data_IF_876152632118
#
_entry.id   IF_876152632118
#
_cell.length_a   1.000
_cell.length_b   1.000
_cell.length_c   1.000
_cell.angle_alpha   90.00
_cell.angle_beta   90.00
_cell.angle_gamma   90.00
#
_symmetry.space_group_name_H-M   'P 1'
#
loop_
_entity.id
_entity.type
_entity.pdbx_description
1 polymer ?
#
# COMPACT_ATOMS: atom_id res chain seq x y z
N UNK A 1 -11.99 23.47 -32.56
CA UNK A 1 -12.61 21.91 -32.20
C UNK A 1 -13.76 21.33 -33.19
N UNK A 2 -13.77 20.32 -33.55
CA UNK A 2 -14.69 19.83 -35.06
C UNK A 2 -15.85 19.07 -34.55
N UNK A 3 -16.24 19.33 -33.13
CA UNK A 3 -17.53 19.00 -32.59
C UNK A 3 -17.19 17.35 -32.09
N UNK A 4 -15.65 16.71 -31.82
CA UNK A 4 -15.64 15.20 -31.79
C UNK A 4 -15.68 15.62 -30.38
N UNK A 5 -16.20 14.87 -29.49
CA UNK A 5 -16.18 14.92 -27.88
C UNK A 5 -15.44 13.16 -27.12
N UNK A 6 -14.40 13.52 -26.19
CA UNK A 6 -13.94 11.88 -26.26
C UNK A 6 -14.36 11.89 -24.51
N UNK A 7 -14.73 10.49 -24.02
CA UNK A 7 -15.03 10.33 -22.34
C UNK A 7 -14.42 8.90 -22.07
N UNK A 8 -13.53 9.17 -20.88
CA UNK A 8 -13.41 8.01 -20.17
C UNK A 8 -14.53 7.32 -18.78
N UNK A 9 -14.25 6.50 -18.82
CA UNK A 9 -14.91 5.76 -17.37
C UNK A 9 -13.96 5.38 -16.64
N UNK A 10 -14.18 5.39 -15.42
CA UNK A 10 -13.76 4.75 -14.18
C UNK A 10 -13.36 3.15 -14.46
N UNK A 11 -14.12 2.10 -15.37
CA UNK A 11 -14.15 0.96 -15.71
C UNK A 11 -13.28 0.80 -16.55
N UNK A 12 -12.56 1.73 -17.24
CA UNK A 12 -11.28 1.85 -18.36
C UNK A 12 -11.99 1.88 -19.98
N UNK A 13 -12.91 2.18 -20.38
CA UNK A 13 -14.12 2.08 -21.50
C UNK A 13 -13.61 4.08 -21.50
N UNK A 14 -13.16 3.88 -22.98
CA UNK A 14 -12.95 4.92 -24.05
C UNK A 14 -13.68 5.67 -24.88
N UNK A 15 -14.98 6.25 -24.98
CA UNK A 15 -15.68 6.69 -25.46
C UNK A 15 -15.49 7.95 -26.55
N UNK A 16 -15.62 7.85 -27.83
CA UNK A 16 -15.75 9.09 -29.02
C UNK A 16 -17.43 9.41 -29.05
N UNK A 17 -17.89 10.29 -29.11
CA UNK A 17 -18.95 11.24 -29.85
C UNK A 17 -18.36 12.10 -31.37
N UNK A 18 -18.81 11.62 -32.41
CA UNK A 18 -18.60 12.62 -33.66
C UNK A 18 -19.77 13.49 -33.62
N UNK A 19 -19.25 14.51 -34.72
CA UNK A 19 -19.84 15.54 -34.47
C UNK A 19 -21.12 15.21 -35.09
N UNK A 20 -21.59 14.07 -35.64
CA UNK A 20 -22.98 13.67 -36.32
C UNK A 20 -23.63 12.79 -35.00
N UNK A 21 -23.22 13.20 -33.52
CA UNK A 21 -23.86 12.43 -32.48
C UNK A 21 -23.69 11.29 -32.45
N UNK A 22 -22.99 10.12 -33.35
CA UNK A 22 -22.47 8.93 -33.27
C UNK A 22 -21.47 8.35 -31.91
N UNK A 23 -21.94 7.61 -31.11
CA UNK A 23 -20.81 7.42 -30.23
C UNK A 23 -20.34 5.93 -30.73
N UNK A 24 -19.11 5.66 -30.72
CA UNK A 24 -18.37 4.33 -30.73
C UNK A 24 -17.58 4.33 -29.69
N UNK A 25 -17.44 3.16 -29.12
CA UNK A 25 -16.05 2.59 -27.75
C UNK A 25 -14.81 2.03 -29.01
N UNK A 26 -14.09 3.00 -28.18
CA UNK A 26 -12.40 2.91 -28.48
C UNK A 26 -11.93 2.37 -27.70
N UNK A 27 -11.61 0.86 -28.17
CA UNK A 27 -10.48 -0.19 -27.36
C UNK A 27 -9.34 0.17 -26.92
N UNK A 28 -9.74 0.00 -25.28
CA UNK A 28 -7.90 0.37 -24.87
C UNK A 28 -6.95 -0.72 -25.12
N UNK A 29 -5.31 -0.33 -25.37
CA UNK A 29 -5.07 -1.79 -25.46
C UNK A 29 -4.72 -2.81 -24.21
N UNK A 30 -5.17 -3.79 -24.82
CA UNK A 30 -5.32 -5.40 -24.41
C UNK A 30 -4.19 -5.35 -23.16
N UNK A 31 -3.30 -5.11 -22.48
CA UNK A 31 -2.55 -5.05 -21.77
C UNK A 31 -2.56 -3.73 -20.40
N UNK A 32 -3.71 -3.03 -20.93
CA UNK A 32 -3.92 -1.57 -20.16
C UNK A 32 -4.13 -2.36 -18.71
N UNK A 33 -4.05 -2.35 -17.79
CA UNK A 33 -4.43 -2.26 -16.56
C UNK A 33 -4.60 -1.51 -15.57
N UNK A 34 -4.09 -0.14 -16.00
CA UNK A 34 -4.29 1.09 -15.08
C UNK A 34 -6.06 1.35 -15.13
N UNK A 35 -5.90 2.90 -14.29
CA UNK A 35 -7.27 3.48 -14.30
C UNK A 35 -7.12 4.82 -15.18
N UNK A 36 -7.84 5.06 -16.34
CA UNK A 36 -7.94 6.67 -17.07
C UNK A 36 -8.32 7.77 -15.78
N UNK A 37 -7.53 8.79 -15.75
CA UNK A 37 -7.40 9.86 -14.86
C UNK A 37 -7.53 11.10 -15.75
N UNK A 38 -6.70 11.58 -16.57
CA UNK A 38 -7.21 12.47 -17.29
C UNK A 38 -7.13 11.98 -19.40
N UNK A 39 -7.92 13.03 -20.12
CA UNK A 39 -7.77 13.03 -21.25
C UNK A 39 -7.89 14.13 -21.82
N UNK A 40 -7.07 14.56 -23.15
CA UNK A 40 -7.00 15.86 -23.97
C UNK A 40 -6.66 15.49 -25.07
N UNK A 41 -7.12 16.25 -26.23
CA UNK A 41 -6.96 15.91 -27.91
C UNK A 41 -5.81 17.11 -27.82
N UNK A 42 -4.89 16.84 -28.72
CA UNK A 42 -3.63 18.13 -29.33
C UNK A 42 -4.23 18.35 -30.58
N UNK A 43 -3.78 19.18 -31.19
CA UNK A 43 -3.87 20.47 -32.27
C UNK A 43 -3.49 19.17 -33.08
N UNK A 44 -2.91 18.01 -33.07
CA UNK A 44 -2.75 17.22 -34.54
C UNK A 44 -3.83 16.24 -34.63
N UNK A 45 -4.88 16.29 -33.87
CA UNK A 45 -5.97 15.71 -33.54
C UNK A 45 -5.72 14.20 -33.06
N UNK A 46 -3.80 14.20 -32.53
CA UNK A 46 -3.76 12.76 -31.43
C UNK A 46 -4.87 12.93 -29.92
N UNK A 47 -5.06 11.99 -29.46
CA UNK A 47 -5.90 11.91 -27.95
C UNK A 47 -4.77 11.41 -26.61
N UNK A 48 -4.46 12.30 -25.49
CA UNK A 48 -3.59 11.53 -25.22
C UNK A 48 -4.86 11.47 -24.01
N UNK A 49 -4.05 10.45 -23.01
CA UNK A 49 -5.03 9.13 -21.81
C UNK A 49 -4.02 9.43 -20.82
N UNK A 50 -4.26 10.19 -19.75
CA UNK A 50 -2.86 9.79 -18.60
C UNK A 50 -3.58 8.22 -17.42
N UNK A 51 -3.03 8.28 -17.05
CA UNK A 51 -3.36 6.51 -16.28
C UNK A 51 -3.01 6.63 -14.98
N UNK A 52 -3.71 6.34 -14.11
CA UNK A 52 -3.16 5.86 -12.49
C UNK A 52 -2.95 4.43 -12.28
N UNK A 53 -1.82 4.30 -11.70
CA UNK A 53 -1.54 2.56 -11.09
C UNK A 53 -1.99 2.19 -10.13
N UNK A 54 -2.88 0.62 -9.72
CA UNK A 54 -2.98 0.36 -8.14
C UNK A 54 -2.27 -0.76 -8.64
N UNK A 55 -1.11 -0.96 -7.88
CA UNK A 55 -0.55 -2.20 -7.70
C UNK A 55 0.55 -2.63 -8.78
N UNK A 56 1.28 -1.24 -8.90
CA UNK A 56 2.29 -1.62 -9.51
C UNK A 56 2.74 -2.46 -10.85
N UNK A 57 1.60 -1.85 -11.72
CA UNK A 57 1.20 -1.79 -13.30
C UNK A 57 1.53 -0.22 -13.61
N UNK A 58 2.84 0.12 -14.42
CA UNK A 58 3.04 1.38 -14.57
C UNK A 58 2.09 1.16 -16.26
N UNK A 59 1.68 2.48 -16.66
CA UNK A 59 1.15 2.57 -17.80
C UNK A 59 1.66 4.06 -18.23
N UNK A 60 1.25 4.81 -17.31
CA UNK A 60 2.09 5.74 -17.68
C UNK A 60 1.24 7.06 -18.67
N UNK A 61 1.62 7.67 -19.79
CA UNK A 61 0.82 8.79 -20.69
C UNK A 61 0.83 7.70 -22.07
N UNK A 62 -0.63 7.43 -22.37
CA UNK A 62 -1.15 6.78 -23.68
C UNK A 62 -1.57 8.15 -24.91
N UNK A 63 -1.13 7.81 -26.06
CA UNK A 63 -1.59 8.59 -27.54
C UNK A 63 -2.17 7.13 -27.85
N UNK A 64 -3.68 7.73 -28.52
CA UNK A 64 -4.15 7.06 -29.99
C UNK A 64 -3.82 8.25 -30.71
N UNK A 65 -2.98 7.60 -31.71
CA UNK A 65 -3.03 8.12 -32.99
C UNK A 65 -4.12 8.24 -34.16
N UNK A 66 -4.08 9.10 -34.99
CA UNK A 66 -4.88 9.33 -36.02
C UNK A 66 -5.53 8.00 -36.78
N UNK A 67 -4.06 6.92 -37.10
CA UNK A 67 -4.36 5.79 -37.16
C UNK A 67 -5.13 4.50 -36.54
N UNK A 68 -5.57 5.15 -35.23
CA UNK A 68 -6.19 4.29 -34.05
C UNK A 68 -5.26 3.31 -33.51
N UNK A 69 -3.20 3.46 -34.00
CA UNK A 69 -2.56 2.89 -32.94
C UNK A 69 -2.20 3.46 -31.57
N UNK A 70 -1.93 2.84 -30.88
CA UNK A 70 -1.54 3.09 -29.53
C UNK A 70 0.00 3.17 -29.21
N UNK A 71 0.10 4.14 -28.28
CA UNK A 71 1.39 4.22 -28.16
C UNK A 71 1.49 5.00 -26.79
N UNK A 72 2.69 4.06 -26.00
CA UNK A 72 2.80 4.17 -24.56
C UNK A 72 4.02 4.88 -24.53
N UNK A 73 4.15 5.90 -23.49
CA UNK A 73 5.00 6.78 -22.76
C UNK A 73 5.21 6.16 -20.93
N UNK A 74 6.36 5.89 -20.71
CA UNK A 74 6.65 6.33 -18.88
C UNK A 74 7.74 6.61 -19.14
N UNK A 75 8.62 6.46 -17.53
CA UNK A 75 9.67 7.69 -17.26
C UNK A 75 10.95 7.19 -18.05
N UNK A 76 10.75 5.55 -18.84
CA UNK A 76 12.03 5.59 -19.45
C UNK A 76 11.90 6.69 -21.14
N UNK A 77 10.77 7.17 -21.37
CA UNK A 77 10.50 8.30 -22.67
C UNK A 77 10.85 9.69 -21.92
N UNK A 78 10.84 10.00 -20.38
CA UNK A 78 11.18 11.57 -19.99
C UNK A 78 10.07 11.68 -18.91
N UNK A 79 9.00 11.25 -18.78
CA UNK A 79 8.20 11.36 -18.00
C UNK A 79 8.76 11.43 -16.63
N UNK A 80 8.33 12.16 -15.85
CA UNK A 80 8.94 12.43 -14.27
C UNK A 80 8.09 11.51 -13.61
N UNK A 81 7.46 11.16 -13.38
CA UNK A 81 6.02 10.27 -12.84
C UNK A 81 5.21 9.59 -13.51
N UNK A 82 5.49 8.12 -13.44
CA UNK A 82 3.71 6.87 -14.38
C UNK A 82 2.23 7.16 -14.07
N UNK A 83 1.83 8.01 -12.95
CA UNK A 83 1.00 8.44 -12.34
C UNK A 83 0.93 10.14 -12.68
N UNK A 84 -0.41 9.64 -13.63
CA UNK A 84 -0.64 10.92 -14.62
C UNK A 84 -2.39 11.50 -13.40
N UNK A 85 -1.82 13.11 -13.01
CA UNK A 85 -3.58 13.20 -12.89
C UNK A 85 -4.18 14.13 -13.62
N UNK A 86 -3.83 15.10 -14.28
CA UNK A 86 -4.28 15.56 -15.30
C UNK A 86 -3.15 16.16 -16.32
N UNK A 87 -3.77 16.64 -17.26
CA UNK A 87 -3.16 16.76 -19.16
C UNK A 87 -3.57 18.14 -19.72
N UNK A 88 -2.72 18.77 -19.85
CA UNK A 88 -3.49 19.80 -21.15
C UNK A 88 -2.10 19.69 -22.05
N UNK A 89 -3.12 19.68 -23.18
CA UNK A 89 -2.16 20.12 -24.76
C UNK A 89 -2.08 21.65 -24.83
N UNK A 90 -0.88 22.26 -24.95
CA UNK A 90 -0.97 23.46 -25.51
C UNK A 90 -0.87 23.88 -26.88
N UNK A 91 -1.09 25.29 -27.12
CA UNK A 91 -1.45 25.62 -28.62
C UNK A 91 0.04 25.33 -29.51
N UNK A 92 1.05 25.69 -28.71
CA UNK A 92 2.46 25.64 -29.44
C UNK A 92 2.78 24.06 -29.29
N UNK A 93 1.90 23.00 -29.24
CA UNK A 93 2.28 21.62 -28.76
C UNK A 93 2.90 20.55 -28.19
N UNK A 94 3.27 21.67 -26.89
CA UNK A 94 3.50 21.50 -25.98
C UNK A 94 2.80 20.64 -24.95
N UNK A 95 3.12 19.44 -24.44
CA UNK A 95 2.23 18.76 -23.62
C UNK A 95 2.21 18.99 -22.13
N UNK A 96 1.53 19.47 -20.99
CA UNK A 96 1.71 19.77 -19.37
C UNK A 96 1.13 18.73 -19.16
N UNK A 97 1.71 17.70 -18.14
CA UNK A 97 1.35 16.77 -17.32
C UNK A 97 1.59 16.70 -15.64
N UNK A 98 0.04 17.15 -14.93
CA UNK A 98 0.62 17.43 -13.71
C UNK A 98 0.79 15.33 -13.20
N UNK A 99 1.93 15.58 -12.58
CA UNK A 99 2.65 13.83 -12.37
C UNK A 99 2.56 14.06 -10.78
N UNK A 100 2.35 12.79 -10.19
CA UNK A 100 2.90 12.72 -8.79
C UNK A 100 4.09 12.67 -8.29
N UNK A 101 5.03 13.10 -9.28
CA UNK A 101 6.55 13.61 -9.30
C UNK A 101 6.42 14.90 -9.57
N UNK A 102 5.22 16.36 -9.87
CA UNK A 102 5.37 17.15 -10.26
C UNK A 102 4.61 17.48 -11.32
N UNK A 103 4.93 19.10 -11.79
CA UNK A 103 4.91 19.40 -13.18
C UNK A 103 5.58 18.63 -14.50
N UNK A 104 4.74 17.93 -14.99
CA UNK A 104 6.14 17.77 -16.41
C UNK A 104 5.89 18.39 -17.48
N UNK A 105 6.83 18.97 -18.14
CA UNK A 105 6.51 19.46 -19.79
C UNK A 105 7.26 18.40 -20.92
N UNK A 106 6.05 17.68 -21.29
CA UNK A 106 7.05 16.51 -22.56
C UNK A 106 6.41 17.70 -23.97
N UNK A 107 7.48 16.98 -24.68
CA UNK A 107 7.85 17.72 -26.20
C UNK A 107 7.05 16.49 -26.81
N UNK A 108 6.06 16.40 -27.93
CA UNK A 108 6.17 14.71 -28.51
C UNK A 108 6.79 15.47 -29.76
N UNK A 109 7.50 16.56 -29.95
CA UNK A 109 7.95 16.32 -31.59
C UNK A 109 9.47 16.73 -31.77
N UNK A 110 10.24 16.61 -30.46
CA UNK A 110 11.50 16.18 -29.86
C UNK A 110 12.78 17.01 -30.66
N UNK A 111 11.91 18.57 -31.00
CA UNK A 111 13.08 19.42 -31.46
C UNK A 111 12.54 20.45 -30.86
N UNK A 112 13.58 20.82 -29.86
CA UNK A 112 14.60 21.91 -29.62
C UNK A 112 15.80 21.49 -28.26
N UNK A 113 17.17 21.14 -28.27
CA UNK A 113 17.96 21.08 -27.33
C UNK A 113 17.47 22.17 -26.24
N UNK A 114 17.45 21.44 -25.04
CA UNK A 114 17.26 22.45 -23.81
C UNK A 114 18.64 23.26 -23.75
N UNK A 115 18.14 24.65 -23.45
CA UNK A 115 19.33 25.74 -23.19
C UNK A 115 19.98 25.35 -22.16
N UNK A 116 20.76 25.01 -22.10
CA UNK A 116 22.24 24.91 -21.05
C UNK A 116 22.37 25.90 -19.83
N UNK A 117 21.84 26.94 -20.14
CA UNK A 117 22.37 28.59 -19.71
C UNK A 117 21.08 28.99 -18.89
N UNK A 118 20.58 28.09 -18.43
CA UNK A 118 19.21 28.03 -17.02
C UNK A 118 19.42 27.41 -15.85
N UNK A 119 20.57 26.25 -16.48
CA UNK A 119 20.44 25.60 -15.33
C UNK A 119 21.80 26.23 -14.14
N UNK A 120 20.99 27.40 -13.55
CA UNK A 120 21.71 27.85 -12.62
C UNK A 120 21.15 27.27 -11.28
N UNK A 121 20.00 26.38 -11.31
CA UNK A 121 19.36 25.51 -10.37
C UNK A 121 20.23 23.94 -10.26
N UNK A 122 21.04 23.55 -9.35
CA UNK A 122 21.49 22.17 -9.57
C UNK A 122 20.48 21.39 -9.13
N UNK A 123 20.26 20.80 -10.15
CA UNK A 123 19.41 19.62 -10.15
C UNK A 123 19.98 18.39 -9.78
N UNK A 124 20.03 17.61 -8.93
CA UNK A 124 19.86 16.33 -8.23
C UNK A 124 19.22 15.65 -9.25
N UNK A 125 20.04 14.45 -9.42
CA UNK A 125 18.87 13.44 -9.83
C UNK A 125 19.17 12.27 -8.60
N UNK A 126 17.81 12.22 -7.94
CA UNK A 126 17.41 10.78 -7.60
C UNK A 126 17.02 9.69 -8.22
N UNK A 127 18.14 8.76 -7.89
CA UNK A 127 17.78 7.48 -8.35
C UNK A 127 16.73 6.82 -7.36
N UNK A 128 15.31 6.36 -7.75
CA UNK A 128 14.19 5.89 -7.03
C UNK A 128 14.84 4.53 -6.68
N UNK A 129 15.70 3.67 -7.75
CA UNK A 129 15.78 2.19 -7.04
C UNK A 129 17.03 2.02 -5.93
N UNK A 130 17.59 3.15 -6.07
CA UNK A 130 19.28 3.19 -5.28
C UNK A 130 19.71 3.75 -3.89
N UNK A 131 18.57 5.17 -3.94
CA UNK A 131 18.49 5.89 -3.22
C UNK A 131 19.76 6.59 -2.66
N UNK A 132 19.88 7.00 -4.24
CA UNK A 132 21.14 7.75 -4.55
C UNK A 132 20.91 8.88 -5.10
N UNK A 133 21.88 10.26 -4.57
CA UNK A 133 22.30 11.45 -5.42
C UNK A 133 23.41 11.69 -6.44
N UNK A 134 22.66 11.85 -6.86
CA UNK A 134 23.86 11.71 -8.37
C UNK A 134 23.73 13.48 -9.11
N UNK A 135 24.87 13.92 -9.26
CA UNK A 135 24.91 15.30 -9.66
C UNK A 135 24.60 15.12 -11.03
N UNK A 136 24.34 16.57 -11.76
CA UNK A 136 24.13 16.68 -13.29
C UNK A 136 25.19 15.46 -14.32
N UNK A 137 26.04 15.68 -13.82
CA UNK A 137 27.13 14.77 -14.86
C UNK A 137 27.32 13.14 -14.37
N UNK A 138 26.19 13.11 -13.31
CA UNK A 138 25.84 11.18 -13.10
C UNK A 138 26.78 11.13 -12.32
N UNK A 139 27.90 11.48 -11.50
CA UNK A 139 28.93 11.18 -10.60
C UNK A 139 28.47 11.53 -9.13
N UNK A 140 28.80 10.43 -8.24
CA UNK A 140 28.07 10.60 -6.39
C UNK A 140 27.58 11.64 -5.99
N UNK A 141 26.84 12.25 -5.12
CA UNK A 141 26.92 13.42 -4.70
C UNK A 141 27.52 13.37 -3.54
N UNK A 142 28.68 14.42 -3.63
CA UNK A 142 29.85 14.73 -2.14
C UNK A 142 28.98 14.82 -1.34
N UNK A 143 29.82 14.79 0.63
CA UNK A 143 28.89 15.28 1.89
C UNK A 143 28.99 16.77 2.05
N UNK A 144 29.06 17.50 1.05
CA UNK A 144 28.99 19.14 1.05
C UNK A 144 27.72 18.87 0.35
N UNK A 145 27.61 18.63 -0.32
CA UNK A 145 26.51 18.50 -1.19
C UNK A 145 24.95 18.12 -0.91
N UNK A 146 25.41 17.08 -0.34
CA UNK A 146 24.12 16.40 1.20
C UNK A 146 23.66 17.28 2.11
N UNK A 147 24.95 17.81 2.65
CA UNK A 147 24.49 18.71 3.42
C UNK A 147 23.60 20.13 3.17
N UNK A 148 24.08 20.56 2.08
CA UNK A 148 23.12 21.59 1.37
C UNK A 148 21.61 21.26 1.04
N UNK A 149 21.87 19.62 0.22
CA UNK A 149 20.29 19.37 0.23
C UNK A 149 19.19 19.09 1.60
N UNK A 150 19.84 18.71 2.40
CA UNK A 150 19.08 18.40 3.82
C UNK A 150 17.94 19.54 3.79
N UNK A 151 18.22 20.86 3.43
CA UNK A 151 17.66 22.07 3.52
C UNK A 151 17.01 22.40 2.17
N UNK A 152 16.45 21.49 1.44
CA UNK A 152 15.92 21.71 -0.48
C UNK A 152 14.36 21.77 0.18
N UNK A 153 13.66 22.64 -0.48
CA UNK A 153 12.44 22.81 -0.08
C UNK A 153 11.79 21.51 -0.76
N UNK A 154 12.13 20.34 -1.33
CA UNK A 154 11.48 19.24 -2.13
C UNK A 154 11.80 18.53 -0.69
N UNK A 155 11.07 17.34 -0.43
CA UNK A 155 11.19 16.60 1.03
C UNK A 155 11.35 14.86 0.08
N UNK A 156 11.77 14.43 -1.17
CA UNK A 156 12.29 13.45 -1.43
C UNK A 156 13.95 13.78 -1.40
N UNK A 157 14.11 15.05 -2.01
CA UNK A 157 15.31 15.70 -1.84
C UNK A 157 16.38 15.41 -0.36
N UNK A 158 15.31 15.73 0.63
CA UNK A 158 15.73 16.22 1.92
C UNK A 158 15.90 14.72 2.45
N UNK A 159 15.10 14.47 2.08
CA UNK A 159 15.19 12.55 2.90
C UNK A 159 16.29 11.61 1.83
N UNK A 160 16.58 11.58 0.58
CA UNK A 160 17.54 11.03 -0.17
C UNK A 160 19.03 11.52 0.52
N UNK A 161 18.78 12.42 0.71
CA UNK A 161 20.16 13.74 1.13
C UNK A 161 21.09 12.87 2.36
N UNK A 162 19.36 13.06 3.05
CA UNK A 162 19.77 12.37 4.82
C UNK A 162 20.02 11.07 4.89
N UNK A 163 19.32 9.85 3.73
CA UNK A 163 19.85 8.89 3.70
C UNK A 163 21.07 8.26 3.17
N UNK A 164 21.94 9.95 2.19
CA UNK A 164 23.04 9.32 1.66
C UNK A 164 24.24 9.64 2.74
N UNK A 165 23.72 10.69 3.66
CA UNK A 165 24.91 11.07 4.85
C UNK A 165 24.42 9.71 5.75
N UNK A 166 23.53 9.16 6.05
CA UNK A 166 23.65 8.12 6.85
C UNK A 166 24.08 6.76 6.34
N UNK A 167 24.50 6.69 4.85
CA UNK A 167 25.48 5.68 4.19
C UNK A 167 26.07 5.66 4.43
N UNK A 168 27.12 6.97 4.49
CA UNK A 168 28.21 7.78 5.17
C UNK A 168 28.97 7.66 6.25
N UNK A 169 27.68 7.32 6.89
CA UNK A 169 28.12 6.91 8.68
C UNK A 169 27.58 8.04 9.28
N UNK A 170 27.13 9.43 9.25
CA UNK A 170 26.41 10.02 9.38
C UNK A 170 24.84 10.06 10.66
N UNK A 171 24.97 9.89 11.50
CA UNK A 171 23.76 9.37 12.07
C UNK A 171 23.65 11.00 12.89
N UNK A 172 23.91 11.99 12.24
CA UNK A 172 23.41 13.23 13.34
C UNK A 172 22.13 13.21 13.95
N UNK A 173 21.37 14.10 14.60
CA UNK A 173 20.25 14.09 15.48
C UNK A 173 19.30 14.68 13.72
N UNK A 174 20.21 15.47 13.27
CA UNK A 174 19.28 16.37 12.31
C UNK A 174 19.04 15.38 10.76
N UNK A 175 19.76 14.35 10.75
CA UNK A 175 19.66 13.60 9.97
C UNK A 175 18.34 12.34 10.11
N UNK A 176 19.04 11.99 11.20
CA UNK A 176 17.75 11.19 11.98
C UNK A 176 16.36 11.55 12.24
N UNK A 177 16.30 12.80 12.10
CA UNK A 177 14.67 13.52 12.89
C UNK A 177 14.35 13.78 11.15
N UNK A 178 15.12 13.87 9.83
CA UNK A 178 14.82 14.37 8.86
C UNK A 178 13.87 12.49 8.31
N UNK A 179 14.85 11.82 8.84
CA UNK A 179 14.52 10.01 8.35
C UNK A 179 13.42 9.72 8.76
N UNK A 180 12.76 9.77 10.53
CA UNK A 180 12.24 9.59 11.03
C UNK A 180 10.86 9.94 10.72
N UNK A 181 10.84 11.15 10.62
CA UNK A 181 9.83 12.67 10.29
C UNK A 181 9.17 11.80 8.78
N UNK A 182 10.01 11.70 8.30
CA UNK A 182 9.54 10.94 6.81
C UNK A 182 8.75 9.83 6.29
N UNK A 183 9.42 8.96 7.55
CA UNK A 183 9.01 7.36 7.27
C UNK A 183 7.57 7.03 7.72
N UNK A 184 6.36 8.32 8.43
CA UNK A 184 4.74 8.20 8.16
C UNK A 184 4.23 8.61 7.26
N UNK A 185 3.69 7.40 6.49
CA UNK A 185 2.95 7.60 5.20
C UNK A 185 1.59 8.95 5.09
N UNK A 186 1.64 9.45 6.18
CA UNK A 186 0.58 10.44 6.27
C UNK A 186 0.88 11.91 5.78
N UNK A 187 2.52 12.24 6.01
CA UNK A 187 3.31 13.42 5.50
C UNK A 187 3.62 13.09 4.51
N UNK A 188 3.80 12.25 3.51
CA UNK A 188 4.41 11.95 2.36
C UNK A 188 4.24 10.40 1.27
N UNK A 189 3.57 10.33 0.58
CA UNK A 189 3.59 9.10 -0.01
C UNK A 189 5.05 8.45 -0.37
N UNK A 190 5.77 9.54 -1.26
CA UNK A 190 6.42 9.33 -2.14
C UNK A 190 7.96 9.03 -0.75
N UNK A 191 8.06 10.39 -0.16
CA UNK A 191 9.48 10.71 0.76
C UNK A 191 8.97 9.49 1.58
N UNK A 192 8.19 9.07 2.30
CA UNK A 192 8.10 8.26 3.06
C UNK A 192 8.44 7.06 2.66
N UNK A 193 8.13 6.28 1.70
CA UNK A 193 8.12 4.90 1.23
C UNK A 193 9.64 5.07 1.24
N UNK A 194 10.52 6.24 0.38
CA UNK A 194 11.57 5.83 0.57
C UNK A 194 12.57 6.18 1.38
N UNK A 195 12.36 6.45 2.73
CA UNK A 195 12.35 7.12 3.70
C UNK A 195 12.54 5.31 4.90
N UNK A 196 11.50 5.06 4.75
CA UNK A 196 11.32 3.73 4.68
C UNK A 196 12.24 2.62 4.17
N UNK A 197 12.03 2.07 2.94
CA UNK A 197 13.31 1.53 2.47
C UNK A 197 14.54 1.21 2.81
N UNK A 198 14.94 2.93 2.63
CA UNK A 198 16.29 3.24 3.28
C UNK A 198 16.49 3.11 4.63
N UNK A 199 16.16 3.33 5.36
CA UNK A 199 16.32 2.78 7.35
C UNK A 199 16.29 1.60 7.06
N UNK A 200 15.40 0.56 6.69
CA UNK A 200 15.39 -0.86 6.92
C UNK A 200 16.41 -1.20 6.40
N UNK A 201 16.62 -0.63 4.92
CA UNK A 201 18.92 -1.17 3.95
C UNK A 201 19.60 -0.67 5.20
N UNK A 202 19.39 0.27 5.67
CA UNK A 202 20.52 0.74 6.72
C UNK A 202 20.28 0.20 7.93
N UNK A 203 19.22 -0.28 8.39
CA UNK A 203 19.31 -1.06 9.73
C UNK A 203 19.82 -2.69 9.72
N UNK A 204 19.39 -3.41 8.26
CA UNK A 204 19.89 -4.49 8.38
C UNK A 204 21.43 -4.57 8.35
N UNK A 205 22.14 -3.77 8.18
CA UNK A 205 23.45 -3.83 8.14
C UNK A 205 24.07 -2.99 9.34
N UNK A 206 23.23 -1.86 9.85
CA UNK A 206 23.87 -1.54 10.83
C UNK A 206 23.08 -1.29 12.65
N UNK A 207 23.65 -1.89 13.09
CA UNK A 207 22.58 -2.08 14.78
C UNK A 207 22.63 -0.74 15.35
N UNK A 208 23.60 0.15 14.76
CA UNK A 208 22.95 1.01 15.45
C UNK A 208 21.82 2.28 15.22
N UNK A 209 21.33 1.84 13.79
CA UNK A 209 20.17 2.31 13.28
C UNK A 209 19.29 1.50 13.94
N UNK A 210 19.07 0.12 14.70
CA UNK A 210 18.04 -0.52 15.60
C UNK A 210 17.76 0.50 16.35
N UNK A 211 18.96 0.81 17.24
CA UNK A 211 18.74 1.21 18.46
C UNK A 211 18.29 2.91 18.74
N UNK A 212 18.70 3.29 17.65
CA UNK A 212 17.90 4.31 17.06
C UNK A 212 16.32 4.69 17.00
N UNK A 213 15.93 3.59 16.51
CA UNK A 213 14.55 3.50 16.12
C UNK A 213 13.85 2.90 17.48
N UNK A 214 14.53 1.84 18.06
CA UNK A 214 13.70 1.53 19.53
C UNK A 214 14.07 2.69 20.55
N UNK A 215 15.01 3.79 20.38
CA UNK A 215 14.85 5.43 21.34
C UNK A 215 14.06 6.27 20.77
N UNK A 216 13.39 6.15 19.58
CA UNK A 216 12.39 6.88 19.20
C UNK A 216 11.34 6.61 19.55
N UNK A 217 10.77 5.23 19.59
CA UNK A 217 9.68 4.49 20.35
C UNK A 217 9.63 4.22 21.53
N UNK A 218 10.41 4.68 22.33
CA UNK A 218 10.44 4.70 24.08
C UNK A 218 10.61 6.38 24.34
N UNK A 219 10.76 7.10 22.96
CA UNK A 219 10.27 8.87 23.81
C UNK A 219 9.50 9.10 23.03
N UNK A 220 8.20 8.53 22.41
CA UNK A 220 7.06 9.13 21.86
C UNK A 220 7.23 10.00 21.04
N UNK A 221 9.08 10.18 20.38
CA UNK A 221 8.97 11.33 19.25
C UNK A 221 8.57 10.93 17.91
N UNK A 222 7.52 11.95 17.02
CA UNK A 222 7.68 11.79 15.94
C UNK A 222 6.50 11.06 15.35
N UNK A 223 6.70 10.04 14.37
CA UNK A 223 5.48 9.43 14.10
C UNK A 223 5.60 8.29 13.44
N UNK A 224 5.36 7.53 14.69
CA UNK A 224 5.41 6.37 15.41
C UNK A 224 5.17 5.27 14.73
N UNK A 225 4.30 5.01 13.54
CA UNK A 225 3.39 3.63 12.86
C UNK A 225 4.85 3.50 12.14
N UNK A 226 5.67 4.98 10.88
CA UNK A 226 6.75 4.24 10.42
C UNK A 226 7.63 3.56 11.13
N UNK A 227 8.47 4.12 11.63
CA UNK A 227 9.21 3.78 12.56
C UNK A 227 9.50 2.26 13.20
N UNK A 228 7.75 2.12 13.60
CA UNK A 228 7.19 0.34 14.24
C UNK A 228 7.32 -0.57 13.00
N UNK A 229 6.95 -0.20 11.62
CA UNK A 229 6.98 -0.84 10.27
C UNK A 229 8.14 -1.24 10.09
N UNK A 230 9.06 -0.40 10.29
CA UNK A 230 10.65 -0.59 9.31
C UNK A 230 11.64 -1.79 10.79
N UNK A 231 11.32 -2.03 12.00
CA UNK A 231 11.89 -2.42 12.86
C UNK A 231 11.06 -4.11 12.27
N UNK A 232 10.13 -4.21 11.91
CA UNK A 232 9.07 -5.92 11.49
C UNK A 232 10.11 -5.97 10.54
N UNK A 233 9.87 -4.92 9.30
CA UNK A 233 10.76 -5.03 7.64
C UNK A 233 11.99 -5.70 7.55
N UNK A 234 12.52 -4.76 8.45
CA UNK A 234 14.23 -5.16 9.18
C UNK A 234 14.32 -6.95 9.04
N UNK A 235 13.54 -7.83 9.89
CA UNK A 235 13.28 -9.10 9.69
C UNK A 235 14.05 -9.85 10.78
N UNK A 236 14.91 -8.96 11.58
CA UNK A 236 15.80 -9.29 12.55
C UNK A 236 14.72 -9.45 13.60
N UNK A 237 14.13 -10.76 14.39
CA UNK A 237 13.97 -11.09 15.52
C UNK A 237 14.36 -11.11 16.86
N UNK A 238 15.18 -9.88 17.00
CA UNK A 238 16.14 -9.95 18.55
C UNK A 238 15.15 -9.61 19.70
N UNK A 239 15.35 -10.10 21.07
CA UNK A 239 14.83 -9.86 22.07
C UNK A 239 14.74 -7.95 22.25
N UNK A 240 15.64 -7.32 21.51
CA UNK A 240 15.37 -5.81 21.67
C UNK A 240 14.23 -5.57 21.36
N UNK A 241 14.10 -5.77 19.86
CA UNK A 241 12.84 -5.50 19.06
C UNK A 241 11.82 -5.88 19.19
N UNK A 242 11.45 -6.97 19.63
CA UNK A 242 10.10 -7.91 19.86
C UNK A 242 9.64 -7.06 21.75
N UNK A 243 10.68 -6.62 22.33
CA UNK A 243 10.30 -6.14 23.70
C UNK A 243 10.06 -4.54 23.66
N UNK A 244 10.79 -4.05 22.54
CA UNK A 244 10.60 -2.54 22.24
C UNK A 244 9.17 -2.35 21.54
N UNK A 245 9.05 -3.39 20.64
CA UNK A 245 7.25 -3.09 19.81
C UNK A 245 6.68 -3.52 21.08
N UNK A 246 6.55 -4.40 21.78
CA UNK A 246 5.27 -4.89 23.25
C UNK A 246 5.13 -3.55 23.72
N UNK A 247 6.88 -3.50 24.78
CA UNK A 247 6.30 -1.57 25.39
C UNK A 247 5.81 -0.76 24.62
N UNK A 248 5.85 -0.46 23.63
CA UNK A 248 5.09 0.25 22.98
C UNK A 248 3.75 0.24 22.82
N UNK A 249 3.48 -0.96 22.38
CA UNK A 249 2.17 -0.99 22.15
C UNK A 249 1.15 -1.23 22.97
N UNK A 250 2.01 -1.20 24.39
CA UNK A 250 1.65 -1.26 25.42
C UNK A 250 0.85 0.25 25.87
N UNK A 251 1.89 0.94 26.07
CA UNK A 251 2.19 2.03 26.65
C UNK A 251 2.09 3.23 25.78
N UNK A 252 1.62 3.12 24.13
CA UNK A 252 1.26 4.68 23.40
C UNK A 252 -0.20 4.23 23.20
N UNK A 253 -0.71 5.67 23.19
CA UNK A 253 -2.09 6.27 22.90
C UNK A 253 -2.61 5.95 21.33
N UNK A 254 -1.67 6.16 20.73
CA UNK A 254 -2.14 5.90 19.29
C UNK A 254 -2.55 5.02 18.83
N UNK A 255 -3.82 4.03 18.69
CA UNK A 255 -4.10 3.30 17.77
C UNK A 255 -3.11 2.35 16.41
N UNK A 256 -3.16 3.55 15.91
CA UNK A 256 -2.76 3.44 14.41
C UNK A 256 -0.62 2.78 14.44
N UNK A 257 -0.39 3.52 15.16
CA UNK A 257 1.00 3.62 15.33
C UNK A 257 1.06 1.90 16.26
N UNK A 258 0.28 1.61 16.90
CA UNK A 258 0.02 0.16 18.26
C UNK A 258 -0.23 -0.92 17.02
N UNK A 259 -1.49 -0.69 15.87
CA UNK A 259 -1.36 -1.38 14.65
C UNK A 259 -0.54 -2.10 14.02
N UNK A 260 0.58 -1.10 13.88
CA UNK A 260 1.41 -0.90 13.30
C UNK A 260 2.79 -1.99 13.81
N UNK A 261 2.99 -1.60 15.12
CA UNK A 261 3.59 -2.52 16.03
C UNK A 261 3.32 -3.97 16.19
N UNK A 262 2.17 -4.04 16.60
CA UNK A 262 1.58 -5.48 16.79
C UNK A 262 1.82 -6.06 15.12
N UNK A 263 1.55 -5.73 14.40
CA UNK A 263 2.20 -5.94 12.56
C UNK A 263 3.13 -6.57 12.54
N UNK A 264 4.39 -6.05 13.29
CA UNK A 264 5.54 -6.28 12.89
C UNK A 264 6.07 -7.31 13.55
N UNK A 265 5.15 -7.23 14.88
CA UNK A 265 5.01 -8.15 15.70
C UNK A 265 4.75 -9.63 15.33
N UNK A 266 3.73 -9.66 14.67
CA UNK A 266 3.43 -10.75 14.08
C UNK A 266 4.40 -11.33 12.40
N UNK A 267 4.66 -10.37 11.64
CA UNK A 267 5.96 -10.19 10.38
C UNK A 267 7.17 -11.16 11.04
N UNK A 268 7.32 -10.56 12.11
CA UNK A 268 8.62 -11.11 13.16
C UNK A 268 8.36 -12.60 13.65
N UNK A 269 7.20 -13.06 13.11
CA UNK A 269 6.74 -14.71 14.03
C UNK A 269 6.28 -14.24 15.31
N UNK A 270 6.31 -13.32 16.26
CA UNK A 270 6.01 -13.10 17.29
C UNK A 270 4.35 -13.45 17.63
N UNK A 271 3.96 -14.43 17.57
CA UNK A 271 2.27 -14.65 17.49
C UNK A 271 2.02 -15.29 18.93
N UNK A 272 2.35 -14.45 20.21
CA UNK A 272 1.65 -14.44 21.06
C UNK A 272 -0.08 -14.04 21.72
N UNK A 273 -0.10 -15.01 22.71
CA UNK A 273 -1.76 -14.60 23.24
C UNK A 273 -1.72 -12.86 23.90
N UNK A 274 -0.89 -12.44 24.28
CA UNK A 274 -0.61 -10.87 24.37
C UNK A 274 -0.94 -10.21 23.03
N UNK A 275 -0.14 -10.57 22.13
CA UNK A 275 -0.15 -9.74 20.89
C UNK A 275 -1.60 -9.61 20.25
N UNK A 276 -2.52 -11.39 20.35
CA UNK A 276 -3.59 -11.43 19.31
C UNK A 276 -4.76 -10.77 20.49
N UNK A 277 -4.42 -10.88 22.57
CA UNK A 277 -5.56 -10.43 23.09
C UNK A 277 -5.09 -8.82 22.81
N UNK A 278 -4.38 -8.06 22.44
CA UNK A 278 -3.94 -6.56 22.06
C UNK A 278 -4.78 -6.39 20.86
N UNK A 279 -4.65 -7.05 20.18
CA UNK A 279 -5.52 -6.80 19.01
C UNK A 279 -6.98 -7.10 18.91
N UNK A 280 -7.24 -7.77 19.92
CA UNK A 280 -8.91 -8.24 19.68
C UNK A 280 -9.31 -6.53 20.91
N UNK A 281 -8.64 -6.04 21.77
CA UNK A 281 -8.82 -5.32 22.09
C UNK A 281 -9.34 -3.53 21.37
N UNK A 282 -8.03 -3.46 20.50
CA UNK A 282 -8.19 -2.47 19.41
C UNK A 282 -9.57 -2.51 18.94
N UNK A 283 -9.64 -4.14 18.25
CA UNK A 283 -10.76 -4.09 17.70
C UNK A 283 -11.94 -3.41 17.99
N UNK A 284 -12.41 -3.79 19.57
CA UNK A 284 -13.72 -3.25 20.26
C UNK A 284 -13.30 -1.63 20.22
N UNK A 285 -12.61 -1.05 20.58
CA UNK A 285 -12.47 0.57 20.64
C UNK A 285 -11.86 1.01 19.72
N UNK A 286 -11.47 0.60 18.59
CA UNK A 286 -10.88 1.38 17.42
C UNK A 286 -11.90 1.90 16.26
N UNK A 287 -11.48 2.49 15.44
CA UNK A 287 -12.50 3.37 14.55
C UNK A 287 -12.59 1.93 13.02
N UNK A 288 -13.63 2.29 12.31
CA UNK A 288 -13.57 1.69 11.13
C UNK A 288 -12.12 1.24 10.87
N UNK A 289 -11.42 2.28 10.50
CA UNK A 289 -9.85 1.54 9.82
C UNK A 289 -8.78 0.82 10.40
N UNK A 290 -9.16 0.88 11.55
CA UNK A 290 -8.24 0.63 13.09
C UNK A 290 -8.85 -0.95 13.09
N UNK A 291 -10.45 -1.68 13.10
CA UNK A 291 -10.80 -1.90 13.29
C UNK A 291 -10.69 -3.41 11.28
N UNK A 292 -11.12 -2.80 10.71
CA UNK A 292 -10.46 -3.12 9.32
C UNK A 292 -8.79 -3.51 9.53
N UNK A 293 -7.72 -3.14 9.80
CA UNK A 293 -6.71 -3.55 9.52
C UNK A 293 -6.61 -4.71 10.87
N UNK A 294 -7.27 -4.93 12.04
CA UNK A 294 -6.86 -5.98 12.63
C UNK A 294 -7.44 -7.22 12.51
N UNK A 295 -8.75 -7.10 11.71
CA UNK A 295 -9.07 -8.31 11.08
C UNK A 295 -7.96 -8.56 10.10
N UNK A 296 -7.22 -7.74 9.60
CA UNK A 296 -6.72 -8.23 7.93
C UNK A 296 -5.32 -9.22 9.12
N UNK A 297 -4.73 -8.11 10.30
CA UNK A 297 -3.86 -9.16 10.74
C UNK A 297 -3.92 -10.21 11.97
N UNK A 298 -5.14 -10.28 12.62
CA UNK A 298 -6.04 -11.49 12.97
C UNK A 298 -5.45 -12.55 12.25
N UNK A 299 -6.19 -12.48 10.77
CA UNK A 299 -5.88 -13.81 9.40
C UNK A 299 -4.75 -13.98 9.50
N UNK A 300 -3.73 -13.25 9.72
CA UNK A 300 -2.04 -13.93 9.10
C UNK A 300 -1.61 -14.58 10.08
N UNK A 301 -2.39 -14.32 12.00
CA UNK A 301 -1.76 -15.47 12.57
C UNK A 301 -2.16 -16.75 12.24
N UNK A 302 -0.89 -17.74 12.47
CA UNK A 302 -0.96 -18.88 12.42
C UNK A 302 -1.82 -19.84 13.08
N UNK A 303 -1.63 -19.67 14.41
CA UNK A 303 -2.85 -20.69 15.16
C UNK A 303 -3.65 -19.26 15.90
N UNK A 304 -5.13 -19.03 15.24
CA UNK A 304 -5.46 -17.95 16.05
C UNK A 304 -6.02 -18.52 17.12
N UNK A 305 -6.10 -17.58 18.61
CA UNK A 305 -7.07 -18.16 19.84
C UNK A 305 -8.25 -18.13 19.09
N UNK A 306 -9.53 -19.19 19.84
CA UNK A 306 -10.88 -19.05 19.58
C UNK A 306 -11.67 -17.77 19.68
N UNK A 307 -11.12 -16.87 20.09
CA UNK A 307 -11.84 -15.44 20.28
C UNK A 307 -11.53 -14.99 19.04
N UNK A 308 -10.02 -14.85 18.05
CA UNK A 308 -9.51 -14.22 17.13
C UNK A 308 -10.42 -14.69 15.63
N UNK A 309 -10.46 -16.27 16.23
CA UNK A 309 -11.25 -17.23 14.93
C UNK A 309 -12.71 -16.97 14.78
N UNK A 310 -13.00 -16.51 16.31
CA UNK A 310 -14.90 -16.20 16.13
C UNK A 310 -15.01 -14.62 15.30
N UNK A 311 -13.92 -13.72 15.97
CA UNK A 311 -14.13 -12.90 15.59
C UNK A 311 -14.17 -12.56 13.90
N UNK A 312 -12.81 -13.08 13.07
CA UNK A 312 -12.93 -13.22 11.85
C UNK A 312 -14.02 -14.01 10.85
N UNK A 313 -14.49 -14.70 12.09
CA UNK A 313 -15.49 -15.52 11.23
C UNK A 313 -16.89 -14.75 11.00
N UNK A 314 -16.88 -13.68 11.83
CA UNK A 314 -18.00 -12.68 12.15
C UNK A 314 -17.87 -11.48 11.32
N UNK A 315 -16.65 -11.35 11.05
CA UNK A 315 -15.97 -10.50 10.57
C UNK A 315 -16.13 -10.38 8.65
N UNK A 316 -16.37 -12.05 8.34
CA UNK A 316 -16.75 -12.14 7.23
C UNK A 316 -18.45 -12.67 6.29
N UNK A 317 -18.92 -11.71 7.01
CA UNK A 317 -20.36 -11.62 6.89
C UNK A 317 -20.70 -10.57 5.72
N UNK A 318 -21.53 -10.97 4.77
CA UNK A 318 -22.07 -10.39 3.45
C UNK A 318 -21.52 -9.15 2.91
N UNK A 319 -21.45 -7.98 3.47
CA UNK A 319 -21.53 -6.79 3.58
C UNK A 319 -20.05 -6.21 4.38
N UNK A 320 -19.25 -7.22 4.24
CA UNK A 320 -17.86 -6.05 5.22
C UNK A 320 -17.05 -6.03 4.23
N UNK A 321 -16.31 -5.36 3.88
CA UNK A 321 -15.07 -4.46 2.86
C UNK A 321 -14.74 -5.34 2.61
N UNK A 322 -13.92 -6.50 3.62
CA UNK A 322 -13.00 -7.37 3.95
C UNK A 322 -13.08 -8.99 3.39
N UNK A 323 -13.90 -9.26 2.97
CA UNK A 323 -15.23 -10.50 3.69
C UNK A 323 -13.91 -11.13 2.49
N UNK A 324 -13.93 -11.52 1.04
CA UNK A 324 -12.99 -11.62 -0.17
C UNK A 324 -11.27 -11.90 1.11
N UNK A 325 -10.65 -11.49 1.71
CA UNK A 325 -9.50 -11.65 2.21
C UNK A 325 -9.46 -12.20 3.37
N UNK A 326 -10.16 -12.10 4.31
CA UNK A 326 -10.72 -12.71 5.44
C UNK A 326 -10.80 -14.39 5.16
N UNK A 327 -11.98 -14.54 3.86
CA UNK A 327 -12.36 -16.05 3.21
C UNK A 327 -11.34 -16.31 2.51
N UNK A 328 -10.32 -15.85 2.15
CA UNK A 328 -8.98 -17.10 1.38
C UNK A 328 -8.22 -17.10 2.80
N UNK A 329 -8.24 -16.09 3.64
CA UNK A 329 -6.81 -16.61 4.56
C UNK A 329 -7.82 -17.69 5.44
N UNK A 330 -9.04 -17.52 6.16
CA UNK A 330 -9.55 -18.55 6.13
C UNK A 330 -9.55 -20.50 5.89
N UNK A 331 -8.92 -20.11 4.54
CA UNK A 331 -9.42 -21.00 3.61
C UNK A 331 -7.70 -22.00 3.63
N UNK A 332 -6.64 -21.02 4.00
CA UNK A 332 -5.65 -21.41 3.75
C UNK A 332 -4.96 -22.18 5.13
N UNK A 333 -5.74 -22.46 6.26
CA UNK A 333 -5.83 -22.96 7.18
C UNK A 333 -6.66 -24.58 6.81
N UNK A 334 -5.64 -25.37 7.32
CA UNK A 334 -6.26 -27.02 7.18
C UNK A 334 -7.30 -27.43 7.59
N UNK A 335 -8.38 -27.74 6.86
CA UNK A 335 -9.61 -28.06 7.08
C UNK A 335 -9.40 -29.68 8.17
N UNK A 336 -8.35 -30.37 8.14
CA UNK A 336 -8.37 -31.17 8.74
C UNK A 336 -6.96 -31.26 9.89
N UNK A 337 -6.71 -29.98 10.19
CA UNK A 337 -6.38 -29.88 11.26
C UNK A 337 -6.93 -30.04 12.84
N UNK A 338 -6.75 -30.65 13.53
CA UNK A 338 -7.26 -31.07 15.09
C UNK A 338 -7.83 -29.45 15.99
N UNK A 339 -6.54 -28.95 15.44
CA UNK A 339 -6.84 -27.72 16.34
C UNK A 339 -7.92 -26.58 15.88
N UNK A 340 -8.06 -26.77 14.69
CA UNK A 340 -8.73 -26.22 13.46
C UNK A 340 -10.19 -26.44 13.92
N UNK A 341 -10.60 -27.62 14.49
CA UNK A 341 -11.92 -28.35 14.82
C UNK A 341 -11.80 -28.05 16.08
N UNK A 342 -10.87 -28.01 17.04
CA UNK A 342 -11.06 -27.66 18.07
C UNK A 342 -11.36 -26.50 18.66
N UNK A 343 -10.52 -25.31 17.78
CA UNK A 343 -10.95 -24.02 17.95
C UNK A 343 -12.24 -23.57 17.26
N UNK A 344 -12.76 -24.30 15.91
CA UNK A 344 -14.16 -24.14 16.16
C UNK A 344 -15.38 -24.48 16.78
N UNK A 345 -15.07 -25.89 17.11
CA UNK A 345 -15.86 -26.03 18.31
C UNK A 345 -16.10 -25.12 19.50
N UNK A 346 -14.80 -24.30 19.86
CA UNK A 346 -14.86 -23.02 21.34
C UNK A 346 -15.94 -22.18 20.41
N UNK A 347 -15.48 -21.92 19.05
CA UNK A 347 -16.75 -20.55 18.97
C UNK A 347 -18.10 -21.03 18.53
N UNK A 348 -18.31 -22.12 18.38
CA UNK A 348 -19.65 -22.64 18.52
C UNK A 348 -20.29 -22.44 20.13
N UNK A 349 -19.79 -22.13 20.90
CA UNK A 349 -19.85 -21.73 22.50
C UNK A 349 -20.56 -20.46 22.59
N UNK A 350 -20.22 -19.55 21.43
CA UNK A 350 -19.99 -18.15 21.68
C UNK A 350 -21.91 -17.38 20.87
N UNK A 351 -21.82 -15.99 20.78
CA UNK A 351 -22.81 -15.85 20.18
C UNK A 351 -23.57 -16.39 18.95
N UNK A 352 -24.75 -16.04 18.68
CA UNK A 352 -25.45 -16.81 17.43
C UNK A 352 -24.87 -16.10 16.53
N UNK A 353 -24.85 -14.63 15.77
CA UNK A 353 -23.93 -14.51 14.92
C UNK A 353 -22.49 -15.15 14.66
N UNK A 354 -21.69 -15.04 15.52
CA UNK A 354 -20.43 -16.08 15.38
C UNK A 354 -20.94 -17.51 15.07
N UNK A 355 -21.71 -18.06 15.58
CA UNK A 355 -22.40 -19.24 15.33
C UNK A 355 -22.59 -19.68 13.52
N UNK A 356 -23.30 -18.53 13.36
CA UNK A 356 -23.86 -18.35 11.97
C UNK A 356 -22.31 -18.30 11.02
N UNK A 357 -21.74 -17.51 11.28
CA UNK A 357 -20.83 -16.97 10.26
C UNK A 357 -19.29 -18.62 10.08
N UNK A 358 -19.25 -18.89 11.49
CA UNK A 358 -18.64 -19.97 11.41
C UNK A 358 -19.20 -20.98 10.33
N UNK A 359 -20.47 -21.97 10.53
CA UNK A 359 -21.32 -22.86 9.83
C UNK A 359 -20.75 -22.52 7.92
N UNK A 360 -21.00 -21.32 7.99
CA UNK A 360 -21.24 -20.11 6.61
C UNK A 360 -19.26 -20.67 5.85
N UNK A 361 -18.63 -20.49 6.93
CA UNK A 361 -17.24 -20.65 6.17
C UNK A 361 -16.69 -22.22 6.13
N UNK A 362 -17.54 -23.15 7.06
CA UNK A 362 -17.02 -24.55 7.26
C UNK A 362 -17.81 -25.28 5.67
N UNK A 363 -19.16 -24.54 5.27
CA UNK A 363 -19.85 -25.10 4.45
C UNK A 363 -19.11 -24.66 2.44
N UNK A 364 -18.03 -23.54 3.14
CA UNK A 364 -17.67 -23.03 1.32
C UNK A 364 -15.89 -24.10 1.73
N UNK A 365 -16.00 -25.65 2.13
CA UNK A 365 -14.86 -25.93 2.17
C UNK A 365 -15.43 -27.09 1.22
N UNK A 366 -14.41 -27.67 0.29
CA UNK A 366 -15.05 -28.26 -0.80
C UNK A 366 -14.40 -29.49 -0.08
N UNK A 367 -15.22 -30.60 -0.43
CA UNK A 367 -15.38 -31.77 -0.29
C UNK A 367 -14.76 -31.94 1.45
N UNK A 368 -15.63 -31.14 2.58
CA UNK A 368 -15.38 -31.35 4.08
C UNK A 368 -15.11 -32.85 4.80
N UNK A 369 -14.30 -32.63 5.84
CA UNK A 369 -13.95 -34.07 6.57
C UNK A 369 -15.52 -34.38 7.13
N UNK A 370 -15.42 -35.91 7.52
CA UNK A 370 -16.89 -36.06 8.34
C UNK A 370 -17.18 -35.28 9.41
N UNK A 371 -16.01 -34.94 10.40
CA UNK A 371 -16.22 -34.29 11.33
C UNK A 371 -17.09 -33.12 11.20
N UNK A 372 -16.78 -32.16 10.32
CA UNK A 372 -17.25 -30.58 9.61
C UNK A 372 -18.59 -31.22 9.30
N UNK A 373 -19.26 -32.22 9.00
CA UNK A 373 -20.55 -32.74 8.36
C UNK A 373 -20.95 -33.14 9.62
N UNK A 374 -20.74 -34.17 10.74
CA UNK A 374 -21.49 -33.90 11.99
C UNK A 374 -21.30 -32.74 12.45
N UNK A 375 -20.78 -31.80 12.15
CA UNK A 375 -21.21 -30.05 13.25
C UNK A 375 -22.10 -29.51 12.62
N UNK A 376 -21.99 -29.49 10.89
CA UNK A 376 -23.25 -28.77 10.48
C UNK A 376 -24.35 -29.39 10.96
N UNK A 377 -24.45 -30.84 11.27
CA UNK A 377 -25.69 -31.60 11.32
C UNK A 377 -26.21 -31.22 12.88
N UNK A 378 -25.03 -30.90 13.41
CA UNK A 378 -25.26 -30.61 15.09
C UNK A 378 -25.85 -29.01 15.02
N UNK A 379 -25.27 -28.36 14.10
CA UNK A 379 -26.10 -26.95 14.25
C UNK A 379 -27.50 -26.73 13.87
N UNK A 380 -28.28 -27.90 13.08
CA UNK A 380 -29.84 -28.07 12.74
C UNK A 380 -30.36 -27.88 14.31
N UNK A 381 -29.86 -27.76 15.84
CA UNK A 381 -30.44 -28.26 16.61
C UNK A 381 -30.15 -26.92 17.20
N UNK A 382 -29.61 -25.94 17.25
CA UNK A 382 -29.13 -24.47 17.31
C UNK A 382 -30.59 -23.93 18.20
N UNK A 383 -30.62 -22.86 18.82
CA UNK A 383 -31.53 -22.22 19.73
C UNK A 383 -31.59 -21.15 18.30
N UNK A 384 -30.82 -20.70 17.64
CA UNK A 384 -31.19 -19.45 16.76
C UNK A 384 -31.51 -19.97 15.45
N UNK A 385 -32.63 -19.31 15.23
CA UNK A 385 -33.19 -19.99 13.97
C UNK A 385 -32.46 -19.42 12.55
N UNK A 386 -31.55 -18.34 12.33
CA UNK A 386 -30.69 -18.17 11.35
C UNK A 386 -29.19 -19.49 11.64
N UNK A 387 -29.04 -19.18 12.22
CA UNK A 387 -27.97 -20.70 13.02
C UNK A 387 -28.32 -21.87 11.81
N UNK A 388 -29.51 -22.10 12.67
CA UNK A 388 -29.79 -23.70 11.61
C UNK A 388 -30.15 -23.03 10.39
N UNK A 389 -31.00 -22.16 9.70
CA UNK A 389 -31.11 -21.74 8.47
C UNK A 389 -29.61 -21.80 8.13
N UNK A 390 -28.48 -21.19 8.13
CA UNK A 390 -27.08 -21.57 7.33
C UNK A 390 -26.11 -23.45 7.84
N UNK A 391 -26.68 -23.50 8.73
CA UNK A 391 -26.47 -24.76 8.84
C UNK A 391 -26.88 -25.65 7.61
N UNK A 392 -28.20 -25.65 7.13
CA UNK A 392 -28.95 -25.92 6.54
C UNK A 392 -28.36 -25.60 4.76
N UNK A 393 -27.72 -24.28 4.95
CA UNK A 393 -27.32 -24.00 3.00
C UNK A 393 -25.94 -24.01 3.23
N UNK A 394 -24.96 -24.74 4.08
CA UNK A 394 -23.46 -24.72 4.24
C UNK A 394 -23.40 -26.44 4.06
N UNK A 395 -24.34 -27.40 4.54
CA UNK A 395 -24.91 -28.78 4.04
C UNK A 395 -24.59 -28.95 2.96
#
# INVERSE_FOLDING_TARGET
ADGTLWFATAHNQLWRLDGMGQWTEIALPTDFDGEATALCADADGMVWLGSRSYMGTTYGLLRLAVDQQWQRFDTADGLAACSINALYASRDGTLWLGTDGGLCRYDPNGEHPMDEEKRATTYYQISRSTIEITMPDGSPATPEVLYAAIKDEDAEVRVSAALGLAKLGDLSPTVIHILFNAADWRSYPEAGTIARNGITELAKTNPVVVDLLLRALQENQGQLSGVAECLGEIGQATPAVINGLLAFSQSSGDKYAVVSALRSLLQLGYETDTVVQRLLSLHKRGDMVVRSVVLQELGLVRQPSPAALALLMTAAQPNTRNRHDIQARLRQTDPNDPQWTALFMASLETDGHTRRAALKSLGAISNPPARVVEILCAALADEEWFVRREAVESL
#
